data_IF_591505268640
#
_entry.id   IF_591505268640
#
_cell.length_a   1.000
_cell.length_b   1.000
_cell.length_c   1.000
_cell.angle_alpha   90.00
_cell.angle_beta   90.00
_cell.angle_gamma   90.00
#
_symmetry.space_group_name_H-M   'P 1'
#
loop_
_entity.id
_entity.type
_entity.pdbx_description
1 polymer ?
#
# COMPACT_ATOMS: atom_id res chain seq x y z
N UNK A 1 19.17 10.88 41.02
CA UNK A 1 19.05 10.99 39.41
C UNK A 1 18.90 9.64 38.51
N UNK A 2 17.20 9.09 37.87
CA UNK A 2 17.35 8.36 37.22
C UNK A 2 16.79 8.76 35.38
N UNK A 3 18.29 9.38 34.82
CA UNK A 3 17.47 9.44 33.34
C UNK A 3 17.29 8.27 32.77
N UNK A 4 15.95 8.15 32.56
CA UNK A 4 14.71 7.28 31.80
C UNK A 4 15.03 7.68 30.53
N UNK A 5 15.86 7.46 29.80
CA UNK A 5 15.47 6.92 28.17
C UNK A 5 14.38 7.51 27.28
N UNK A 6 14.62 8.70 27.48
CA UNK A 6 13.37 9.70 26.39
C UNK A 6 14.35 10.07 24.73
N UNK A 7 14.19 8.90 24.78
CA UNK A 7 15.46 9.21 22.84
C UNK A 7 15.17 8.19 21.72
N UNK A 8 13.89 7.74 21.80
CA UNK A 8 13.76 7.03 20.37
C UNK A 8 12.40 7.06 20.40
N UNK A 9 11.48 9.04 20.13
CA UNK A 9 10.05 8.36 19.50
C UNK A 9 10.24 9.49 18.35
N UNK A 10 10.96 9.96 18.01
CA UNK A 10 11.32 10.92 16.72
C UNK A 10 11.03 10.23 15.55
N UNK A 11 10.84 9.02 15.48
CA UNK A 11 11.06 8.07 13.97
C UNK A 11 9.97 7.27 14.32
N UNK A 12 9.01 6.96 14.54
CA UNK A 12 8.07 6.02 15.09
C UNK A 12 6.51 6.97 14.41
N UNK A 13 6.74 8.43 13.93
CA UNK A 13 5.72 9.26 13.69
C UNK A 13 6.08 8.84 12.02
N UNK A 14 6.46 7.85 10.93
CA UNK A 14 6.32 7.65 9.81
C UNK A 14 4.49 7.91 9.78
N UNK A 15 4.23 9.41 9.24
CA UNK A 15 2.53 9.24 9.07
C UNK A 15 2.03 8.05 8.37
N UNK A 16 0.76 8.16 8.57
CA UNK A 16 -0.16 7.45 7.93
C UNK A 16 -0.03 7.88 6.39
N UNK A 17 1.30 7.52 6.03
CA UNK A 17 1.09 7.61 4.44
C UNK A 17 0.31 6.68 3.72
N UNK A 18 -0.67 6.84 3.08
CA UNK A 18 -1.55 5.97 2.21
C UNK A 18 -2.21 4.89 3.46
N UNK A 19 -3.55 5.41 3.07
CA UNK A 19 -4.91 4.40 3.63
C UNK A 19 -4.27 3.75 1.81
N UNK A 20 -4.28 2.46 1.85
CA UNK A 20 -4.39 1.77 0.70
C UNK A 20 -5.90 2.55 0.15
N UNK A 21 -5.77 1.81 -1.42
CA UNK A 21 -7.23 2.55 -2.15
C UNK A 21 -8.26 1.15 -1.78
N UNK A 22 -9.12 1.17 -0.59
CA UNK A 22 -9.93 0.33 -0.98
C UNK A 22 -11.33 -0.40 -1.97
N UNK A 23 -11.25 1.05 -2.30
CA UNK A 23 -11.66 0.80 -4.12
C UNK A 23 -11.26 1.35 -5.02
N UNK A 24 -10.71 0.68 -5.98
CA UNK A 24 -10.03 1.25 -7.47
C UNK A 24 -10.81 2.52 -8.20
N UNK A 25 -9.65 3.32 -8.00
CA UNK A 25 -10.22 4.79 -8.66
C UNK A 25 -9.33 4.58 -10.04
N UNK A 26 -10.04 4.80 -11.47
CA UNK A 26 -9.21 4.71 -12.69
C UNK A 26 -8.13 5.79 -12.77
N UNK A 27 -6.75 5.35 -12.54
CA UNK A 27 -5.28 6.04 -12.81
C UNK A 27 -5.36 6.43 -14.38
N UNK A 28 -6.07 7.31 -15.14
CA UNK A 28 -5.70 7.65 -16.51
C UNK A 28 -6.52 8.45 -17.01
N UNK A 29 -6.78 9.12 -18.28
CA UNK A 29 -7.76 10.22 -18.87
C UNK A 29 -8.74 10.24 -19.21
N UNK A 30 -9.98 10.61 -18.65
CA UNK A 30 -11.43 10.72 -18.49
C UNK A 30 -11.99 10.09 -19.99
N UNK A 31 -11.36 10.11 -20.94
CA UNK A 31 -11.97 10.48 -22.19
C UNK A 31 -12.48 9.61 -23.30
N UNK A 32 -12.70 8.53 -23.30
CA UNK A 32 -13.31 7.45 -23.53
C UNK A 32 -14.11 6.17 -23.03
N UNK A 33 -15.26 6.38 -22.48
CA UNK A 33 -15.99 5.63 -21.38
C UNK A 33 -16.18 4.15 -22.07
N UNK A 34 -16.52 4.15 -23.21
CA UNK A 34 -16.58 3.09 -23.93
C UNK A 34 -15.76 1.73 -24.03
N UNK A 35 -14.18 2.15 -23.45
CA UNK A 35 -13.45 1.44 -23.58
C UNK A 35 -12.75 0.86 -22.25
N UNK A 36 -13.54 1.56 -20.99
CA UNK A 36 -13.80 1.12 -19.83
C UNK A 36 -14.50 0.15 -19.42
N UNK A 37 -15.78 0.32 -20.13
CA UNK A 37 -16.68 -0.86 -20.09
C UNK A 37 -16.42 -1.55 -20.72
N UNK A 38 -15.41 -1.91 -21.76
CA UNK A 38 -14.98 -3.59 -22.21
C UNK A 38 -14.18 -3.97 -21.11
N UNK A 39 -13.42 -3.34 -20.52
CA UNK A 39 -12.29 -3.41 -19.52
C UNK A 39 -13.01 -4.07 -18.44
N UNK A 40 -13.98 -3.58 -17.86
CA UNK A 40 -15.23 -3.87 -16.49
C UNK A 40 -15.50 -5.56 -17.26
N UNK A 41 -15.72 -6.01 -18.41
CA UNK A 41 -15.81 -7.25 -18.67
C UNK A 41 -14.96 -8.45 -19.03
N UNK A 42 -13.58 -8.05 -18.82
CA UNK A 42 -12.38 -8.44 -19.10
C UNK A 42 -12.09 -9.33 -17.88
N UNK A 43 -12.21 -10.94 -17.59
CA UNK A 43 -11.54 -11.37 -16.67
C UNK A 43 -10.70 -11.16 -15.82
N UNK A 44 -9.41 -11.25 -16.56
CA UNK A 44 -8.25 -10.78 -16.46
C UNK A 44 -7.91 -9.33 -15.36
N UNK A 45 -8.95 -8.16 -15.91
CA UNK A 45 -9.00 -7.28 -15.19
C UNK A 45 -10.01 -6.95 -13.63
N UNK A 46 -10.97 -8.22 -13.70
CA UNK A 46 -11.73 -8.15 -12.86
C UNK A 46 -11.41 -8.55 -11.92
N UNK A 47 -10.14 -9.98 -12.14
CA UNK A 47 -9.78 -11.04 -11.27
C UNK A 47 -8.54 -9.93 -10.80
N UNK A 48 -7.65 -9.22 -11.35
CA UNK A 48 -6.83 -8.06 -10.76
C UNK A 48 -7.73 -7.63 -9.89
N UNK A 49 -8.43 -6.63 -10.07
CA UNK A 49 -9.53 -5.48 -9.45
C UNK A 49 -9.58 -6.24 -7.44
N UNK A 50 -9.97 -7.33 -8.07
CA UNK A 50 -10.51 -7.97 -6.18
C UNK A 50 -9.23 -8.17 -6.06
N UNK A 51 -8.40 -8.43 -5.99
CA UNK A 51 -6.78 -8.63 -5.42
C UNK A 51 -6.37 -7.36 -4.95
N UNK A 52 -6.67 -6.47 -6.10
CA UNK A 52 -6.28 -5.27 -5.34
C UNK A 52 -6.90 -4.73 -4.45
N UNK A 53 -8.47 -4.40 -4.59
CA UNK A 53 -9.28 -4.09 -3.19
C UNK A 53 -8.92 -4.25 -2.11
N UNK A 54 -8.77 -5.94 -1.67
CA UNK A 54 -8.71 -7.03 -1.53
C UNK A 54 -7.56 -6.85 -0.34
N UNK A 55 -6.39 -6.34 -0.96
CA UNK A 55 -4.95 -6.21 -0.66
C UNK A 55 -5.06 -5.14 0.11
N UNK A 56 -5.76 -4.13 -0.57
CA UNK A 56 -6.03 -2.30 -0.15
C UNK A 56 -6.54 -2.76 0.87
N UNK A 57 -7.60 -3.57 1.30
CA UNK A 57 -8.64 -3.81 2.59
C UNK A 57 -7.54 -3.84 3.53
N UNK A 58 -6.97 -5.18 3.62
CA UNK A 58 -6.22 -5.63 4.75
C UNK A 58 -4.72 -5.45 4.97
N UNK A 59 -4.55 -3.90 4.07
CA UNK A 59 -3.63 -2.86 3.82
C UNK A 59 -4.04 -2.32 5.45
N UNK A 60 -5.46 -1.46 5.46
CA UNK A 60 -6.09 -0.41 6.22
C UNK A 60 -6.21 -1.55 7.40
N UNK A 61 -6.62 -2.60 7.49
CA UNK A 61 -6.71 -3.28 8.76
C UNK A 61 -5.68 -3.45 9.30
N UNK A 62 -4.61 -3.88 8.86
CA UNK A 62 -3.55 -4.33 9.41
C UNK A 62 -2.73 -2.77 10.48
N UNK A 63 -2.77 -1.92 9.82
CA UNK A 63 -2.38 -0.49 9.92
C UNK A 63 -3.12 0.12 10.71
N UNK A 64 -4.58 -0.18 10.96
CA UNK A 64 -4.97 -0.29 12.77
C UNK A 64 -4.63 -0.56 13.69
N UNK A 65 -4.21 -2.32 13.49
CA UNK A 65 -3.50 -2.98 14.67
C UNK A 65 -2.05 -2.42 15.05
N UNK A 66 -1.60 -2.02 13.73
CA UNK A 66 0.09 -1.32 13.57
C UNK A 66 -0.73 0.10 15.00
N UNK A 67 -1.36 0.38 14.30
CA UNK A 67 -1.94 2.17 15.55
C UNK A 67 -2.01 2.00 16.55
N UNK A 68 -3.25 1.17 16.89
CA UNK A 68 -3.41 0.29 18.42
C UNK A 68 -2.08 -0.27 18.91
N UNK A 69 -1.38 -0.68 18.49
CA UNK A 69 -0.46 -1.05 18.86
C UNK A 69 0.74 -0.23 19.71
N UNK A 70 1.28 0.86 18.82
CA UNK A 70 1.69 2.06 19.23
C UNK A 70 0.68 3.15 20.37
N UNK A 71 -0.45 3.07 19.89
CA UNK A 71 -0.86 4.09 21.34
C UNK A 71 -0.59 3.21 22.02
N UNK A 72 -0.90 1.50 22.42
CA UNK A 72 -0.45 1.33 23.88
C UNK A 72 0.38 0.99 24.34
N UNK A 73 1.87 0.61 23.95
CA UNK A 73 3.39 0.58 23.75
C UNK A 73 4.21 1.40 23.03
N UNK A 74 3.98 2.26 22.72
CA UNK A 74 4.66 3.47 21.92
C UNK A 74 5.39 2.66 20.82
N UNK A 75 5.41 1.55 20.51
CA UNK A 75 5.61 0.84 19.07
C UNK A 75 4.96 -0.47 18.83
N UNK A 76 4.62 -0.62 17.28
CA UNK A 76 3.75 -2.07 17.02
C UNK A 76 5.03 -3.24 17.30
N UNK A 77 4.18 -4.78 17.20
CA UNK A 77 4.50 -5.55 17.16
C UNK A 77 5.54 -6.14 15.97
N UNK A 78 6.27 -7.01 16.19
CA UNK A 78 7.27 -6.99 15.06
C UNK A 78 6.30 -8.26 13.78
N UNK A 79 5.70 -8.75 14.47
CA UNK A 79 4.53 -9.39 13.65
C UNK A 79 3.64 -8.54 12.72
N UNK A 80 3.00 -7.79 13.15
CA UNK A 80 2.80 -6.44 12.81
C UNK A 80 2.99 -6.21 11.61
N UNK A 81 4.43 -5.48 12.29
CA UNK A 81 4.79 -4.86 10.51
C UNK A 81 5.57 -6.05 9.75
N UNK A 82 5.70 -7.19 10.45
CA UNK A 82 5.84 -8.10 8.95
C UNK A 82 4.78 -8.23 8.16
N UNK A 83 3.53 -8.57 8.53
CA UNK A 83 2.17 -8.73 7.65
C UNK A 83 1.86 -7.46 7.40
N UNK A 84 2.51 -6.16 7.69
CA UNK A 84 2.39 -5.06 7.03
C UNK A 84 3.07 -4.90 5.73
N UNK A 85 4.49 -5.16 5.42
CA UNK A 85 5.28 -5.73 4.74
C UNK A 85 4.92 -6.49 3.55
N UNK A 86 4.19 -7.76 4.07
CA UNK A 86 4.04 -8.81 3.28
C UNK A 86 3.01 -8.30 2.28
N UNK A 87 2.04 -7.40 2.53
CA UNK A 87 0.94 -6.78 2.12
C UNK A 87 1.19 -5.35 1.25
N UNK A 88 2.17 -4.70 1.38
CA UNK A 88 2.21 -3.86 1.15
C UNK A 88 3.47 -4.04 -0.18
N UNK A 89 4.06 -5.60 -0.23
CA UNK A 89 4.42 -5.64 -1.41
C UNK A 89 3.80 -6.31 -2.53
N UNK A 90 2.57 -7.13 -1.63
CA UNK A 90 1.95 -7.79 -2.69
C UNK A 90 1.08 -6.40 -2.93
N UNK A 91 0.77 -4.76 -2.44
CA UNK A 91 0.10 -4.36 -3.72
C UNK A 91 0.56 -3.87 -4.20
N UNK A 92 2.79 -3.53 -4.59
CA UNK A 92 3.29 -3.10 -5.42
C UNK A 92 3.52 -3.94 -6.76
N UNK A 93 3.66 -5.53 -6.50
CA UNK A 93 3.25 -6.30 -7.30
C UNK A 93 1.91 -5.88 -7.82
N UNK A 94 1.00 -6.11 -7.38
CA UNK A 94 -0.66 -5.84 -8.17
C UNK A 94 -0.10 -4.42 -8.81
N UNK A 95 0.65 -3.62 -8.44
CA UNK A 95 0.73 -2.06 -9.72
C UNK A 95 2.06 -2.27 -10.37
N UNK A 96 2.53 -3.14 -10.23
CA UNK A 96 3.59 -3.73 -11.21
C UNK A 96 2.78 -4.36 -12.71
N UNK A 97 1.71 -5.38 -12.12
CA UNK A 97 1.13 -6.04 -13.28
C UNK A 97 0.41 -5.35 -13.80
N UNK A 98 -0.57 -4.55 -13.08
CA UNK A 98 -1.49 -3.09 -13.80
C UNK A 98 -0.76 -2.42 -14.93
N UNK A 99 0.87 -2.01 -14.34
CA UNK A 99 1.30 -1.41 -15.73
C UNK A 99 1.98 -2.40 -16.65
N UNK A 100 2.27 -3.41 -16.55
CA UNK A 100 3.30 -4.24 -17.44
C UNK A 100 2.16 -4.96 -18.01
N UNK A 101 1.16 -4.65 -17.66
CA UNK A 101 0.17 -6.17 -18.56
C UNK A 101 -1.42 -5.82 -19.68
N UNK A 102 -0.95 -5.82 -21.07
CA UNK A 102 -1.62 -5.37 -21.84
C UNK A 102 -3.25 -5.16 -21.96
N UNK A 103 -3.39 -6.31 -20.71
CA UNK A 103 -4.85 -6.50 -20.67
C UNK A 103 -5.34 -5.73 -19.46
N UNK A 104 -4.37 -4.70 -18.64
CA UNK A 104 -4.89 -3.92 -17.66
C UNK A 104 -4.63 -2.53 -18.01
N UNK A 105 -3.57 -2.01 -18.91
CA UNK A 105 -2.72 -0.80 -18.89
C UNK A 105 -3.30 0.06 -19.94
N UNK A 106 -4.38 -0.22 -20.73
CA UNK A 106 -5.17 0.42 -21.66
C UNK A 106 -5.35 1.58 -21.43
N UNK A 107 -4.98 2.83 -21.50
CA UNK A 107 -5.35 3.90 -21.59
C UNK A 107 -5.22 4.42 -19.85
N UNK A 108 -3.73 3.46 -19.64
CA UNK A 108 -3.67 3.87 -17.91
C UNK A 108 -1.93 4.87 -18.52
N UNK A 109 -2.19 6.20 -16.87
CA UNK A 109 -1.46 6.89 -16.57
C UNK A 109 -0.26 6.35 -16.05
N UNK A 110 1.11 5.77 -16.56
CA UNK A 110 1.80 4.71 -16.24
C UNK A 110 3.14 5.36 -15.45
N UNK A 111 2.73 6.92 -15.67
CA UNK A 111 3.72 7.74 -14.82
C UNK A 111 3.12 8.01 -13.09
N UNK A 112 1.94 8.27 -13.23
CA UNK A 112 1.09 8.07 -12.45
C UNK A 112 1.02 6.91 -11.47
N UNK A 113 1.18 5.18 -12.13
CA UNK A 113 1.34 4.59 -11.67
C UNK A 113 2.70 4.60 -10.79
N UNK A 114 3.78 4.44 -11.59
CA UNK A 114 5.34 4.38 -11.04
C UNK A 114 5.26 5.46 -10.06
N UNK A 115 4.89 6.70 -10.00
CA UNK A 115 4.90 7.27 -8.78
C UNK A 115 4.22 6.55 -7.33
N UNK A 116 2.97 6.04 -7.76
CA UNK A 116 2.27 5.17 -6.61
C UNK A 116 3.25 4.08 -6.44
N UNK A 117 3.77 3.26 -7.11
CA UNK A 117 4.67 1.78 -6.73
C UNK A 117 6.16 2.82 -5.88
N UNK A 118 6.48 3.79 -6.11
CA UNK A 118 8.01 4.46 -5.51
C UNK A 118 7.46 4.82 -4.13
N UNK A 119 6.39 5.74 -4.12
CA UNK A 119 5.73 5.88 -2.80
C UNK A 119 5.65 4.71 -2.40
N UNK A 120 5.05 3.10 -1.90
CA UNK A 120 4.96 2.15 -1.65
C UNK A 120 6.17 1.48 -1.44
N UNK A 121 6.98 1.55 -1.96
CA UNK A 121 8.15 0.86 -2.18
C UNK A 121 9.01 1.68 -0.70
N UNK A 122 8.81 3.37 -0.83
CA UNK A 122 9.64 3.95 0.20
C UNK A 122 8.60 3.78 1.58
N UNK A 123 7.75 3.15 1.57
CA UNK A 123 6.97 2.51 2.82
C UNK A 123 7.67 1.20 3.02
N UNK A 124 7.58 0.66 2.22
CA UNK A 124 8.46 -0.63 2.51
C UNK A 124 9.53 -0.81 3.23
N UNK A 125 10.62 0.20 2.40
CA UNK A 125 11.76 0.75 3.22
C UNK A 125 11.91 1.14 4.20
N UNK A 126 10.76 1.63 5.09
CA UNK A 126 10.75 2.41 6.06
C UNK A 126 9.97 1.24 7.08
N UNK A 127 9.50 0.45 6.87
CA UNK A 127 8.77 -0.35 7.44
C UNK A 127 10.08 -1.60 7.63
N UNK A 128 11.28 -2.10 6.82
CA UNK A 128 12.09 -2.42 6.89
C UNK A 128 13.33 -1.90 7.92
N UNK A 129 13.53 -0.87 7.72
CA UNK A 129 14.07 -0.07 8.91
C UNK A 129 13.57 0.09 10.04
N UNK A 130 12.55 0.37 10.18
CA UNK A 130 11.68 -0.29 11.38
C UNK A 130 12.56 -1.46 11.83
N UNK A 131 12.10 -2.57 11.29
CA UNK A 131 11.81 -3.95 11.88
C UNK A 131 12.83 -4.34 12.68
N UNK A 132 14.58 -3.66 11.84
CA UNK A 132 15.74 -3.60 12.50
C UNK A 132 15.86 -3.02 14.04
N UNK A 133 14.92 -2.34 14.38
CA UNK A 133 15.27 -0.95 15.73
C UNK A 133 14.35 -1.31 16.67
N UNK A 134 13.43 -2.27 16.32
CA UNK A 134 12.38 -3.38 17.47
C UNK A 134 12.64 -4.76 17.79
#
# INVERSE_FOLDING_TARGET
MRVKKLLVIALIAFPMMGMAQSSYEQIGESANSTQFENKRVNPAYQRWLSQYEECGRRINEVSEQYQREVDKRGYPKKKTVKAKMELVSLYIDLLIQERDSPELNQNLDIDKVNSKISMWQSQLDGLAALLKKI
#
